data_IF_576403639152
#
_entry.id   IF_576403639152
#
_cell.length_a   1.000
_cell.length_b   1.000
_cell.length_c   1.000
_cell.angle_alpha   90.00
_cell.angle_beta   90.00
_cell.angle_gamma   90.00
#
_symmetry.space_group_name_H-M   'P 1'
#
loop_
_entity.id
_entity.type
_entity.pdbx_description
1 polymer ?
2 non-polymer ?
3 non-polymer ?
4 water ?
#
# COMPACT_ATOMS: atom_id res chain seq x y z
N UNK A 1 18.12 -2.72 4.61
CA UNK A 1 17.31 -3.46 5.63
C UNK A 1 15.93 -3.65 5.06
N UNK A 2 15.60 -2.85 4.04
CA UNK A 2 14.34 -2.99 3.27
C UNK A 2 14.59 -3.67 1.93
N UNK A 3 15.81 -4.16 1.71
CA UNK A 3 16.25 -4.53 0.37
C UNK A 3 15.45 -5.68 -0.26
N UNK A 4 14.96 -6.62 0.51
CA UNK A 4 14.23 -7.73 -0.08
C UNK A 4 12.85 -7.28 -0.63
N UNK A 5 12.35 -6.11 -0.19
CA UNK A 5 11.09 -5.57 -0.71
C UNK A 5 11.26 -4.90 -2.07
N UNK A 6 12.51 -4.65 -2.50
CA UNK A 6 12.74 -3.82 -3.68
C UNK A 6 12.46 -4.59 -4.95
N UNK A 7 11.84 -3.90 -5.89
CA UNK A 7 11.58 -4.52 -7.17
C UNK A 7 10.19 -4.19 -7.68
N UNK A 8 9.81 -4.97 -8.69
CA UNK A 8 8.53 -4.79 -9.37
C UNK A 8 7.66 -6.01 -9.02
N UNK A 9 6.45 -5.73 -8.59
CA UNK A 9 5.53 -6.71 -8.04
C UNK A 9 4.17 -6.57 -8.71
N UNK A 10 3.50 -7.70 -8.93
CA UNK A 10 2.18 -7.67 -9.59
C UNK A 10 1.16 -8.36 -8.73
N UNK A 11 -0.06 -7.84 -8.67
CA UNK A 11 -1.10 -8.42 -7.83
C UNK A 11 -1.53 -9.78 -8.40
N UNK A 12 -1.60 -10.77 -7.48
CA UNK A 12 -2.00 -12.13 -7.87
C UNK A 12 -3.10 -12.69 -6.95
N UNK A 13 -3.56 -11.98 -5.93
CA UNK A 13 -4.64 -12.45 -5.08
C UNK A 13 -5.15 -11.26 -4.30
N UNK A 14 -6.47 -11.22 -4.04
CA UNK A 14 -7.03 -10.16 -3.22
C UNK A 14 -8.21 -10.70 -2.41
N UNK A 15 -8.19 -10.41 -1.12
CA UNK A 15 -9.23 -10.83 -0.20
C UNK A 15 -9.72 -9.61 0.56
N UNK A 16 -11.04 -9.35 0.49
CA UNK A 16 -11.71 -8.34 1.29
C UNK A 16 -11.35 -6.91 0.90
N UNK A 17 -10.86 -6.68 -0.31
CA UNK A 17 -10.56 -5.30 -0.72
C UNK A 17 -11.82 -4.47 -0.80
N UNK A 18 -12.95 -5.06 -1.20
CA UNK A 18 -14.17 -4.27 -1.24
C UNK A 18 -14.55 -3.81 0.16
N UNK A 19 -14.41 -4.65 1.20
CA UNK A 19 -14.69 -4.27 2.60
C UNK A 19 -13.81 -3.12 3.06
N UNK A 20 -12.55 -3.18 2.64
CA UNK A 20 -11.63 -2.11 3.00
C UNK A 20 -12.03 -0.79 2.31
N UNK A 21 -12.26 -0.86 1.00
CA UNK A 21 -12.66 0.33 0.26
C UNK A 21 -13.98 0.91 0.81
N UNK A 22 -14.96 0.05 1.12
CA UNK A 22 -16.22 0.53 1.67
C UNK A 22 -15.97 1.25 2.99
N UNK A 23 -15.10 0.71 3.83
CA UNK A 23 -14.81 1.30 5.13
C UNK A 23 -14.24 2.72 4.98
N UNK A 24 -13.46 2.93 3.94
CA UNK A 24 -12.88 4.23 3.61
C UNK A 24 -13.87 5.15 2.92
N UNK A 25 -15.08 4.71 2.62
CA UNK A 25 -16.06 5.58 1.95
C UNK A 25 -15.90 5.65 0.44
N UNK A 26 -15.23 4.69 -0.17
CA UNK A 26 -15.08 4.68 -1.63
C UNK A 26 -16.42 4.32 -2.27
N UNK A 27 -16.79 5.07 -3.29
CA UNK A 27 -18.05 4.84 -3.98
C UNK A 27 -18.13 3.57 -4.77
N UNK A 28 -19.36 3.11 -5.01
CA UNK A 28 -19.53 1.78 -5.61
C UNK A 28 -18.88 1.65 -6.97
N UNK A 29 -18.90 2.68 -7.80
CA UNK A 29 -18.35 2.57 -9.16
C UNK A 29 -16.84 2.41 -9.11
N UNK A 30 -16.20 3.16 -8.23
CA UNK A 30 -14.75 3.01 -8.04
C UNK A 30 -14.44 1.63 -7.49
N UNK A 31 -15.22 1.17 -6.53
CA UNK A 31 -14.97 -0.19 -5.98
C UNK A 31 -15.11 -1.24 -7.08
N UNK A 32 -16.12 -1.06 -7.94
CA UNK A 32 -16.35 -2.01 -9.00
C UNK A 32 -15.09 -2.14 -9.83
N UNK A 33 -14.57 -1.02 -10.36
CA UNK A 33 -13.40 -1.04 -11.24
C UNK A 33 -12.19 -1.57 -10.48
N UNK A 34 -11.99 -1.08 -9.24
CA UNK A 34 -10.85 -1.50 -8.43
C UNK A 34 -10.85 -3.01 -8.21
N UNK A 35 -12.00 -3.62 -8.07
CA UNK A 35 -12.10 -5.07 -7.83
C UNK A 35 -11.60 -5.90 -9.00
N UNK A 36 -11.49 -5.28 -10.17
CA UNK A 36 -11.07 -5.94 -11.40
C UNK A 36 -9.72 -5.43 -11.90
N UNK A 37 -9.03 -4.64 -11.10
CA UNK A 37 -7.75 -4.03 -11.48
C UNK A 37 -6.62 -4.80 -10.81
N UNK A 38 -5.54 -5.07 -11.51
CA UNK A 38 -4.37 -5.73 -10.97
C UNK A 38 -3.20 -4.74 -11.02
N UNK A 39 -2.88 -4.03 -9.95
CA UNK A 39 -1.79 -3.08 -10.01
C UNK A 39 -0.43 -3.77 -10.07
N UNK A 40 0.52 -2.97 -10.53
CA UNK A 40 1.95 -3.24 -10.43
C UNK A 40 2.50 -2.26 -9.42
N UNK A 41 3.22 -2.77 -8.41
CA UNK A 41 3.87 -1.93 -7.41
C UNK A 41 5.37 -2.02 -7.62
N UNK A 42 6.02 -0.85 -7.67
CA UNK A 42 7.46 -0.77 -7.86
C UNK A 42 8.02 -0.09 -6.62
N UNK A 43 8.98 -0.75 -5.96
CA UNK A 43 9.59 -0.22 -4.75
C UNK A 43 11.09 -0.04 -5.07
N UNK A 44 11.55 1.19 -4.94
CA UNK A 44 12.94 1.57 -5.24
C UNK A 44 13.52 2.28 -4.05
N UNK A 45 14.86 2.24 -3.91
CA UNK A 45 15.48 3.09 -2.88
C UNK A 45 16.66 3.81 -3.48
N UNK A 46 16.89 4.98 -2.91
CA UNK A 46 18.08 5.82 -3.16
C UNK A 46 18.55 6.25 -1.80
N UNK A 47 19.64 5.65 -1.35
CA UNK A 47 20.02 5.96 0.02
C UNK A 47 18.89 5.62 0.99
N UNK A 48 18.47 6.43 1.92
CA UNK A 48 17.31 6.00 2.79
C UNK A 48 16.00 6.64 2.28
N UNK A 49 15.97 7.09 1.02
CA UNK A 49 14.69 7.52 0.45
C UNK A 49 14.11 6.38 -0.37
N UNK A 50 12.93 5.96 0.01
CA UNK A 50 12.18 4.96 -0.76
C UNK A 50 11.17 5.68 -1.67
N UNK A 51 10.95 5.09 -2.83
CA UNK A 51 9.88 5.52 -3.70
C UNK A 51 9.03 4.30 -3.99
N UNK A 52 7.72 4.44 -3.79
CA UNK A 52 6.76 3.35 -3.98
C UNK A 52 5.74 3.81 -4.99
N UNK A 53 5.77 3.18 -6.14
CA UNK A 53 4.86 3.47 -7.25
C UNK A 53 3.79 2.38 -7.28
N UNK A 54 2.57 2.79 -7.52
CA UNK A 54 1.47 1.82 -7.74
C UNK A 54 0.84 2.21 -9.07
N UNK A 55 0.93 1.33 -10.05
CA UNK A 55 0.48 1.61 -11.40
C UNK A 55 -0.66 0.68 -11.76
N UNK A 56 -1.63 1.20 -12.51
CA UNK A 56 -2.70 0.35 -12.98
C UNK A 56 -3.40 1.01 -14.15
N UNK A 57 -4.33 0.26 -14.73
CA UNK A 57 -5.21 0.76 -15.76
C UNK A 57 -6.24 1.75 -15.27
N UNK A 58 -6.37 1.91 -13.97
CA UNK A 58 -7.41 2.76 -13.38
C UNK A 58 -6.83 3.98 -12.72
N UNK A 59 -6.08 3.81 -11.65
CA UNK A 59 -5.42 4.89 -10.91
C UNK A 59 -3.92 4.58 -10.82
N UNK A 60 -3.14 5.64 -10.64
CA UNK A 60 -1.70 5.54 -10.40
C UNK A 60 -1.37 6.43 -9.22
N UNK A 61 -0.39 5.97 -8.45
CA UNK A 61 0.15 6.77 -7.36
C UNK A 61 1.65 6.60 -7.36
N UNK A 62 2.32 7.61 -6.60
CA UNK A 62 3.72 7.47 -6.32
C UNK A 62 3.91 8.27 -5.05
N UNK A 63 4.66 7.69 -4.07
CA UNK A 63 5.11 8.36 -2.86
C UNK A 63 6.61 8.18 -2.72
N UNK A 64 7.26 9.19 -2.16
CA UNK A 64 8.64 9.08 -1.72
C UNK A 64 8.72 9.50 -0.27
N UNK A 65 9.56 8.79 0.48
CA UNK A 65 9.63 9.01 1.91
C UNK A 65 10.96 8.51 2.45
N UNK A 66 11.34 9.04 3.59
CA UNK A 66 12.40 8.46 4.42
C UNK A 66 11.74 7.62 5.50
N UNK A 67 12.26 6.41 5.82
CA UNK A 67 11.72 5.61 6.92
C UNK A 67 11.74 6.46 8.16
N UNK A 68 10.64 6.42 8.89
CA UNK A 68 10.56 7.08 10.18
C UNK A 68 10.37 8.53 10.14
N UNK A 69 10.14 9.12 8.97
CA UNK A 69 9.91 10.57 8.89
C UNK A 69 8.54 10.82 8.27
N UNK A 70 7.70 11.55 8.96
CA UNK A 70 6.33 11.79 8.47
C UNK A 70 6.36 12.53 7.14
N UNK A 71 5.37 12.23 6.30
CA UNK A 71 5.21 12.88 5.01
C UNK A 71 3.71 13.08 4.75
N UNK A 72 3.39 14.12 3.99
CA UNK A 72 2.05 14.31 3.47
C UNK A 72 1.83 13.37 2.30
N UNK A 73 0.59 12.85 2.17
CA UNK A 73 0.24 11.94 1.10
C UNK A 73 -1.20 12.22 0.68
N UNK A 74 -1.44 12.07 -0.58
CA UNK A 74 -2.81 12.11 -1.11
C UNK A 74 -3.04 10.75 -1.74
N UNK A 75 -3.95 9.96 -1.22
CA UNK A 75 -4.11 8.56 -1.58
C UNK A 75 -4.86 8.38 -2.90
N UNK A 76 -4.92 7.15 -3.38
CA UNK A 76 -5.56 6.84 -4.66
C UNK A 76 -7.04 7.26 -4.67
N UNK A 77 -7.67 7.18 -3.49
CA UNK A 77 -9.06 7.56 -3.29
C UNK A 77 -9.20 8.98 -2.77
N UNK A 78 -8.15 9.79 -2.91
CA UNK A 78 -8.18 11.24 -2.69
C UNK A 78 -8.31 11.64 -1.21
N UNK A 79 -7.87 10.80 -0.28
CA UNK A 79 -7.71 11.25 1.08
C UNK A 79 -6.38 11.99 1.25
N UNK A 80 -6.40 13.10 1.96
CA UNK A 80 -5.20 13.87 2.31
C UNK A 80 -4.81 13.45 3.72
N UNK A 81 -3.69 12.74 3.83
CA UNK A 81 -3.32 12.08 5.07
C UNK A 81 -1.88 12.46 5.51
N UNK A 82 -1.60 12.23 6.75
CA UNK A 82 -0.26 12.31 7.33
C UNK A 82 0.24 10.88 7.46
N UNK A 83 1.38 10.60 6.90
CA UNK A 83 1.86 9.22 6.78
C UNK A 83 3.23 9.06 7.37
N UNK A 84 3.51 7.82 7.79
CA UNK A 84 4.86 7.43 8.18
C UNK A 84 5.01 5.98 7.80
N UNK A 85 6.20 5.61 7.27
CA UNK A 85 6.56 4.22 6.87
C UNK A 85 7.82 3.80 7.68
N UNK A 86 7.71 2.67 8.44
CA UNK A 86 8.79 2.16 9.26
C UNK A 86 8.96 0.68 9.00
N UNK A 87 10.05 0.15 9.47
CA UNK A 87 10.30 -1.30 9.49
C UNK A 87 10.03 -1.76 10.91
N UNK A 88 9.19 -2.78 11.04
CA UNK A 88 8.71 -3.24 12.34
C UNK A 88 8.59 -4.76 12.24
N UNK A 89 9.41 -5.44 13.03
CA UNK A 89 9.38 -6.89 12.92
C UNK A 89 9.61 -7.40 11.53
N UNK A 90 10.49 -6.75 10.74
CA UNK A 90 10.82 -7.15 9.36
C UNK A 90 9.74 -6.80 8.36
N UNK A 91 8.69 -6.14 8.79
CA UNK A 91 7.58 -5.74 7.91
C UNK A 91 7.66 -4.24 7.65
N UNK A 92 7.31 -3.86 6.45
CA UNK A 92 7.25 -2.45 6.09
C UNK A 92 5.85 -1.95 6.49
N UNK A 93 5.72 -1.08 7.50
CA UNK A 93 4.45 -0.65 8.07
C UNK A 93 4.22 0.79 7.67
N UNK A 94 3.16 1.04 6.94
CA UNK A 94 2.76 2.39 6.48
C UNK A 94 1.48 2.75 7.24
N UNK A 95 1.56 3.82 8.03
CA UNK A 95 0.42 4.32 8.80
C UNK A 95 -0.02 5.63 8.19
N UNK A 96 -1.32 5.75 7.90
CA UNK A 96 -1.94 6.99 7.41
C UNK A 96 -2.93 7.48 8.44
N UNK A 97 -2.89 8.79 8.73
CA UNK A 97 -3.80 9.45 9.73
C UNK A 97 -4.47 10.63 9.05
N UNK A 98 -5.76 10.75 9.27
CA UNK A 98 -6.51 11.93 8.78
C UNK A 98 -7.77 12.06 9.58
N UNK A 99 -8.10 13.24 10.01
CA UNK A 99 -9.44 13.48 10.63
C UNK A 99 -9.66 12.55 11.86
N UNK A 100 -8.58 12.18 12.54
CA UNK A 100 -8.69 11.25 13.65
C UNK A 100 -8.77 9.77 13.24
N UNK A 101 -8.99 9.47 11.99
CA UNK A 101 -9.00 8.13 11.43
C UNK A 101 -7.58 7.69 11.16
N UNK A 102 -7.43 6.39 11.09
CA UNK A 102 -6.14 5.78 10.73
C UNK A 102 -6.40 4.53 9.92
N UNK A 103 -5.35 4.21 9.16
CA UNK A 103 -5.30 2.95 8.45
C UNK A 103 -3.85 2.53 8.35
N UNK A 104 -3.62 1.21 8.37
CA UNK A 104 -2.29 0.66 8.19
C UNK A 104 -2.25 -0.18 6.91
N UNK A 105 -1.12 -0.08 6.23
CA UNK A 105 -0.78 -0.85 5.04
C UNK A 105 0.52 -1.57 5.40
N UNK A 106 0.45 -2.87 5.67
CA UNK A 106 1.58 -3.62 6.18
C UNK A 106 2.05 -4.57 5.11
N UNK A 107 3.33 -4.55 4.77
CA UNK A 107 3.89 -5.44 3.76
C UNK A 107 4.89 -6.38 4.43
N UNK A 108 4.77 -7.65 4.09
CA UNK A 108 5.66 -8.68 4.60
C UNK A 108 5.97 -9.66 3.50
N UNK A 109 7.10 -10.30 3.61
CA UNK A 109 7.52 -11.30 2.64
C UNK A 109 7.26 -12.67 3.22
N UNK A 110 6.52 -13.50 2.53
CA UNK A 110 6.20 -14.88 2.96
C UNK A 110 6.43 -15.77 1.74
N UNK A 111 7.36 -16.69 1.86
CA UNK A 111 7.67 -17.66 0.76
C UNK A 111 7.91 -16.91 -0.55
N UNK A 112 8.59 -15.77 -0.51
CA UNK A 112 8.92 -14.99 -1.73
C UNK A 112 7.79 -14.12 -2.25
N UNK A 113 6.62 -14.17 -1.65
CA UNK A 113 5.49 -13.33 -2.06
C UNK A 113 5.45 -12.13 -1.13
N UNK A 114 4.96 -11.03 -1.66
CA UNK A 114 4.75 -9.88 -0.80
C UNK A 114 3.26 -9.87 -0.47
N UNK A 115 3.02 -9.83 0.82
CA UNK A 115 1.67 -9.83 1.37
C UNK A 115 1.41 -8.46 1.95
N UNK A 116 0.40 -7.79 1.41
CA UNK A 116 -0.05 -6.45 1.83
C UNK A 116 -1.34 -6.63 2.64
N UNK A 117 -1.32 -6.22 3.89
CA UNK A 117 -2.49 -6.27 4.73
C UNK A 117 -2.93 -4.85 4.99
N UNK A 118 -4.17 -4.55 4.63
CA UNK A 118 -4.79 -3.23 4.74
C UNK A 118 -5.82 -3.32 5.87
N UNK A 119 -5.74 -2.42 6.87
CA UNK A 119 -6.69 -2.46 7.98
C UNK A 119 -7.26 -1.07 8.17
N UNK A 120 -8.58 -0.94 8.21
CA UNK A 120 -9.26 0.33 8.55
C UNK A 120 -10.56 -0.06 9.25
N UNK A 121 -10.87 0.56 10.35
CA UNK A 121 -12.04 0.15 11.09
C UNK A 121 -11.93 -1.31 11.43
N UNK A 122 -12.95 -2.10 11.13
CA UNK A 122 -12.91 -3.54 11.32
C UNK A 122 -12.44 -4.27 10.08
N UNK A 123 -12.31 -3.60 8.96
CA UNK A 123 -12.00 -4.24 7.68
C UNK A 123 -10.52 -4.60 7.62
N UNK A 124 -10.27 -5.83 7.20
CA UNK A 124 -8.91 -6.36 7.02
C UNK A 124 -8.86 -7.00 5.66
N UNK A 125 -8.05 -6.44 4.77
CA UNK A 125 -7.86 -6.93 3.42
C UNK A 125 -6.45 -7.47 3.27
N UNK A 126 -6.32 -8.61 2.61
CA UNK A 126 -5.01 -9.21 2.33
C UNK A 126 -4.84 -9.32 0.83
N UNK A 127 -3.79 -8.66 0.28
CA UNK A 127 -3.47 -8.68 -1.13
C UNK A 127 -2.09 -9.27 -1.30
N UNK A 128 -1.96 -10.15 -2.25
CA UNK A 128 -0.69 -10.84 -2.50
C UNK A 128 -0.13 -10.40 -3.81
N UNK A 129 1.16 -10.06 -3.79
CA UNK A 129 1.91 -9.65 -4.97
C UNK A 129 3.03 -10.64 -5.19
N UNK A 130 3.33 -10.88 -6.47
CA UNK A 130 4.48 -11.71 -6.85
C UNK A 130 5.46 -10.87 -7.67
N UNK A 131 6.71 -11.25 -7.52
CA UNK A 131 7.80 -10.50 -8.11
C UNK A 131 7.81 -10.72 -9.60
N UNK A 132 7.96 -9.64 -10.34
CA UNK A 132 8.30 -9.67 -11.79
C UNK A 132 9.82 -9.40 -11.96
#
# INVERSE_FOLDING_TARGET
>A
MVDAFLGTWKLVDSKNFDDYMKSLGVGFATRQVASMTKPTTIIEKNGDILTLKTHSTFKNTEISFKLGVEFDETTADDRKVKSIVTLDGGKLVHLQKWDGQETTLVRELIDGKLILTLTHGTAVCTRTYEKEA
#
